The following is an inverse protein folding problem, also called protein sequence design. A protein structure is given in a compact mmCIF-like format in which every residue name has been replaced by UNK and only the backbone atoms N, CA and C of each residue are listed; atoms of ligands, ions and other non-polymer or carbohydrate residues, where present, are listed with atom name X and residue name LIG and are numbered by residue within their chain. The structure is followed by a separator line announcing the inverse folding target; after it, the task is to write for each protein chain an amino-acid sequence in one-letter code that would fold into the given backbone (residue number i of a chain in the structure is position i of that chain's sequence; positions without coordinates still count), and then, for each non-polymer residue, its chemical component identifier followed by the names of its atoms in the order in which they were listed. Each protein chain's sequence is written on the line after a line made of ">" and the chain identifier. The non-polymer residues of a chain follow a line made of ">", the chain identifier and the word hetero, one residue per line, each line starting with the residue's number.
data_IF_003918841848
#
_entry.id   IF_003918841848
#
_cell.length_a   1.000
_cell.length_b   1.000
_cell.length_c   1.000
_cell.angle_alpha   90.00
_cell.angle_beta   90.00
_cell.angle_gamma   90.00
#
_symmetry.space_group_name_H-M   'P 1'
#
loop_
_entity.id
_entity.type
_entity.pdbx_description
1 polymer ?
#
# COMPACT_ATOMS: atom_id res chain seq x y z
N UNK A 1 93.22 40.88 10.17
CA UNK A 1 93.49 41.53 9.46
C UNK A 1 92.17 42.58 9.05
N UNK A 2 91.75 43.61 9.48
CA UNK A 2 90.19 44.63 9.16
C UNK A 2 89.21 44.27 9.47
N UNK A 3 88.57 45.27 10.40
CA UNK A 3 87.59 46.29 10.22
C UNK A 3 86.14 45.94 10.12
N UNK A 4 85.57 46.07 11.19
CA UNK A 4 84.72 47.22 12.10
C UNK A 4 83.63 47.80 10.58
N UNK A 5 82.78 47.81 10.87
CA UNK A 5 81.68 49.03 11.40
C UNK A 5 80.48 48.63 11.77
N UNK A 6 79.84 49.39 13.05
CA UNK A 6 78.77 49.73 13.76
C UNK A 6 77.81 50.20 12.90
N UNK A 7 76.96 50.14 13.17
CA UNK A 7 75.71 50.98 12.95
C UNK A 7 74.18 50.58 13.31
N UNK A 8 73.85 50.82 14.57
CA UNK A 8 72.99 50.76 15.30
C UNK A 8 71.54 51.82 14.03
N UNK A 9 70.41 50.87 14.05
CA UNK A 9 69.16 51.46 13.65
C UNK A 9 68.12 51.33 14.82
N UNK A 10 67.62 52.61 14.65
CA UNK A 10 66.58 52.60 16.09
C UNK A 10 65.16 51.87 15.41
N UNK A 11 64.90 50.88 15.48
CA UNK A 11 63.48 50.51 15.66
C UNK A 11 62.19 50.86 16.39
N UNK A 12 61.97 51.64 15.36
CA UNK A 12 60.16 52.55 16.30
C UNK A 12 59.32 51.45 15.96
N UNK A 13 58.81 51.19 17.16
CA UNK A 13 57.74 50.01 17.66
C UNK A 13 56.19 50.58 16.97
N UNK A 14 55.59 50.70 15.98
CA UNK A 14 54.47 51.26 15.62
C UNK A 14 53.37 49.46 15.96
N UNK A 15 52.92 50.11 16.84
CA UNK A 15 51.54 49.23 17.62
C UNK A 15 50.43 49.20 16.52
N UNK A 16 50.03 48.27 15.40
CA UNK A 16 48.91 48.24 14.72
C UNK A 16 48.05 47.30 15.56
N UNK A 17 46.95 48.44 16.25
CA UNK A 17 45.68 47.68 16.21
C UNK A 17 44.91 47.22 15.60
N UNK A 18 45.00 45.76 15.23
CA UNK A 18 44.15 45.06 14.64
C UNK A 18 42.38 44.29 15.55
N UNK A 19 42.03 45.30 14.80
CA UNK A 19 40.14 45.36 15.57
C UNK A 19 39.93 43.63 15.32
N UNK A 20 40.03 42.79 15.37
CA UNK A 20 38.93 41.43 15.31
C UNK A 20 37.17 42.13 14.82
N UNK A 21 37.19 42.17 13.33
CA UNK A 21 35.49 42.42 12.84
C UNK A 21 35.46 40.74 12.94
N UNK A 22 34.60 40.37 14.04
CA UNK A 22 33.67 39.09 14.07
C UNK A 22 33.36 38.40 12.76
N UNK A 23 33.30 38.22 12.05
CA UNK A 23 32.77 37.91 10.73
C UNK A 23 31.31 36.73 11.07
N UNK A 24 30.31 37.56 11.30
CA UNK A 24 28.83 36.47 11.73
C UNK A 24 29.09 35.95 10.44
N UNK A 25 29.07 34.43 10.79
CA UNK A 25 28.90 33.48 9.27
C UNK A 25 27.65 33.23 8.81
N UNK A 26 26.81 33.81 8.50
CA UNK A 26 25.39 33.81 8.10
C UNK A 26 25.33 32.10 7.80
N UNK A 27 25.16 31.09 8.61
CA UNK A 27 24.58 30.24 8.54
C UNK A 27 23.78 30.26 6.92
N UNK A 28 24.15 30.11 5.67
CA UNK A 28 23.03 29.90 4.80
C UNK A 28 21.94 28.75 5.00
N UNK A 29 21.20 28.85 5.74
CA UNK A 29 20.14 27.65 5.73
C UNK A 29 19.99 27.22 4.30
N UNK A 30 20.34 26.15 4.63
CA UNK A 30 20.25 24.83 3.01
C UNK A 30 18.90 24.79 2.79
N UNK A 31 18.19 25.83 2.04
CA UNK A 31 16.91 25.34 1.13
C UNK A 31 17.14 23.68 0.66
N UNK A 32 16.71 22.82 1.53
CA UNK A 32 16.62 21.73 1.05
C UNK A 32 15.47 21.54 -0.40
N UNK A 33 15.73 21.22 -1.33
CA UNK A 33 14.92 21.20 -2.56
C UNK A 33 13.70 20.22 -2.25
N UNK A 34 12.63 20.63 -2.12
CA UNK A 34 11.79 19.56 -1.78
C UNK A 34 11.83 18.49 -2.68
N UNK A 35 11.16 17.30 -2.17
CA UNK A 35 11.55 16.29 -2.92
C UNK A 35 10.51 14.87 -2.80
N UNK A 36 10.09 13.92 -3.62
CA UNK A 36 8.93 13.07 -3.25
C UNK A 36 9.70 12.45 -2.39
N UNK A 37 8.88 12.08 -1.48
CA UNK A 37 9.01 11.06 -0.83
C UNK A 37 9.02 9.25 -1.22
N UNK A 38 7.86 9.34 -2.18
CA UNK A 38 7.75 8.34 -2.69
C UNK A 38 8.48 7.62 -3.78
N UNK A 39 8.74 6.18 -3.82
CA UNK A 39 10.01 5.78 -4.62
C UNK A 39 9.07 4.25 -5.47
N UNK A 40 8.03 3.94 -4.67
CA UNK A 40 7.55 2.55 -5.05
C UNK A 40 5.97 2.81 -5.90
N UNK A 41 5.11 3.65 -5.48
CA UNK A 41 3.96 3.98 -5.57
C UNK A 41 4.26 4.70 -7.14
N UNK A 42 3.25 4.33 -7.84
CA UNK A 42 3.17 5.11 -8.92
C UNK A 42 2.56 6.34 -9.38
N UNK A 43 1.18 5.87 -8.75
CA UNK A 43 -0.06 7.15 -8.37
C UNK A 43 0.10 7.74 -7.36
N UNK A 44 0.67 7.91 -6.32
CA UNK A 44 1.19 8.69 -4.89
C UNK A 44 2.14 9.46 -5.36
N UNK A 45 2.63 10.78 -4.83
CA UNK A 45 3.41 11.70 -4.39
C UNK A 45 3.16 12.88 -3.24
N UNK A 46 4.72 12.84 -2.77
CA UNK A 46 3.94 13.36 -1.48
C UNK A 46 5.73 14.39 -1.39
N UNK A 47 5.92 15.63 -1.86
CA UNK A 47 6.20 16.76 -1.37
C UNK A 47 6.44 17.56 -0.53
N UNK A 48 7.36 17.25 0.35
CA UNK A 48 6.97 18.01 2.14
C UNK A 48 8.13 19.31 1.71
N UNK A 49 7.34 20.26 2.26
CA UNK A 49 7.90 21.45 2.61
C UNK A 49 7.89 21.91 3.90
N UNK A 50 8.14 23.15 4.55
CA UNK A 50 8.13 23.29 5.81
C UNK A 50 6.61 24.06 6.72
N UNK A 51 6.31 22.71 7.05
CA UNK A 51 4.78 23.24 7.97
C UNK A 51 4.00 23.00 6.62
N UNK A 52 3.84 22.30 5.41
CA UNK A 52 3.16 21.79 4.67
C UNK A 52 3.63 20.71 3.63
N UNK A 53 2.55 19.57 3.55
CA UNK A 53 2.89 18.85 2.00
C UNK A 53 1.73 18.83 0.60
N UNK A 54 2.64 18.69 -0.48
CA UNK A 54 1.52 18.92 -1.60
C UNK A 54 1.54 17.04 -1.85
N UNK A 55 0.28 17.00 -1.73
CA UNK A 55 0.13 15.35 -2.22
C UNK A 55 -0.43 15.42 -3.53
N UNK A 56 -0.39 14.36 -4.23
CA UNK A 56 -1.13 13.96 -5.39
C UNK A 56 -1.22 12.87 -5.75
N UNK A 57 -2.67 12.35 -5.95
CA UNK A 57 -2.86 11.07 -6.87
C UNK A 57 -3.12 11.27 -8.29
N UNK A 58 -2.70 10.68 -8.77
CA UNK A 58 -2.36 10.41 -10.71
C UNK A 58 -3.31 9.29 -11.07
N UNK A 59 -4.12 8.97 -12.01
CA UNK A 59 -4.89 8.03 -12.59
C UNK A 59 -5.72 7.09 -11.47
N UNK A 60 -6.64 7.70 -10.88
CA UNK A 60 -7.28 7.30 -9.24
C UNK A 60 -7.77 6.04 -9.86
N UNK A 61 -8.17 6.04 -11.39
CA UNK A 61 -9.05 5.23 -11.64
C UNK A 61 -8.84 4.21 -13.49
N UNK A 62 -8.80 3.41 -13.92
CA UNK A 62 -8.68 2.97 -15.11
C UNK A 62 -8.92 3.97 -15.78
N UNK A 63 -8.40 4.64 -17.08
CA UNK A 63 -8.79 5.37 -17.79
C UNK A 63 -8.93 7.26 -16.87
N UNK A 64 -8.57 7.27 -16.04
CA UNK A 64 -8.88 8.73 -15.15
C UNK A 64 -8.58 10.16 -15.86
N UNK A 65 -7.24 9.21 -16.38
CA UNK A 65 -6.62 10.90 -17.23
C UNK A 65 -6.90 12.25 -15.98
N UNK A 66 -6.75 11.83 -14.65
CA UNK A 66 -6.95 13.31 -14.24
C UNK A 66 -5.95 13.12 -12.65
N UNK A 67 -5.83 14.19 -12.24
CA UNK A 67 -4.72 14.13 -10.93
C UNK A 67 -5.50 15.08 -10.02
N UNK A 68 -5.59 14.37 -8.69
CA UNK A 68 -6.09 14.76 -7.62
C UNK A 68 -4.62 15.60 -6.29
N UNK A 69 -4.67 16.88 -6.64
CA UNK A 69 -3.95 17.29 -5.50
C UNK A 69 -4.26 17.88 -4.19
N UNK A 70 -3.54 17.81 -3.48
CA UNK A 70 -3.94 18.24 -2.10
C UNK A 70 -3.44 18.53 -1.05
N UNK A 71 -3.48 20.04 -0.30
CA UNK A 71 -2.10 20.30 1.04
C UNK A 71 -2.91 19.72 2.30
N UNK A 72 -1.87 19.10 2.32
CA UNK A 72 -1.99 18.52 4.01
C UNK A 72 -0.70 19.84 4.41
N UNK A 73 -1.52 20.56 5.75
CA UNK A 73 -1.07 21.91 6.28
C UNK A 73 -1.43 21.70 7.89
N UNK A 74 0.24 22.03 8.30
CA UNK A 74 -0.09 22.29 10.01
C UNK A 74 -0.97 22.98 10.48
N UNK A 75 -1.36 23.80 11.45
CA UNK A 75 -2.20 24.69 11.97
C UNK A 75 -1.00 25.67 11.79
N UNK A 76 -1.89 27.23 11.71
CA UNK A 76 -0.93 28.40 11.41
C UNK A 76 -0.35 28.74 10.44
N UNK A 77 0.16 27.50 9.63
CA UNK A 77 1.29 27.69 8.82
C UNK A 77 0.59 28.56 7.05
N UNK A 78 0.65 29.47 6.47
CA UNK A 78 0.62 29.89 5.60
C UNK A 78 1.04 29.15 4.29
N UNK A 79 0.38 28.85 3.26
CA UNK A 79 0.42 27.74 2.39
C UNK A 79 0.58 29.37 1.03
N UNK A 80 1.33 28.83 0.20
CA UNK A 80 1.70 29.99 -1.32
C UNK A 80 0.57 30.27 -1.92
N UNK A 81 0.04 31.13 -2.30
CA UNK A 81 -1.28 31.41 -3.11
C UNK A 81 -1.26 30.72 -3.94
N UNK A 82 -0.19 30.14 -4.86
CA UNK A 82 -0.63 29.61 -6.27
C UNK A 82 -0.92 28.41 -5.59
N UNK A 83 -1.16 28.15 -4.72
CA UNK A 83 -1.40 26.42 -3.86
C UNK A 83 -2.60 26.31 -3.50
N UNK A 84 -3.52 27.81 -3.48
CA UNK A 84 -4.77 27.93 -2.15
C UNK A 84 -5.92 27.29 -3.58
N UNK A 85 -5.55 27.05 -4.40
CA UNK A 85 -6.67 26.50 -5.47
C UNK A 85 -7.02 25.16 -5.05
N UNK A 86 -5.55 24.79 -4.57
CA UNK A 86 -6.34 22.96 -4.06
C UNK A 86 -7.22 22.52 -2.66
N UNK A 87 -7.52 21.91 -2.32
CA UNK A 87 -8.41 21.23 -1.57
C UNK A 87 -6.81 21.08 -0.47
N UNK A 88 -7.42 22.09 0.98
CA UNK A 88 -6.70 22.38 1.79
C UNK A 88 -6.95 21.06 3.20
N UNK A 89 -5.94 20.23 3.45
CA UNK A 89 -6.33 19.26 4.54
C UNK A 89 -5.56 19.52 5.82
N UNK A 90 -6.03 19.70 6.80
CA UNK A 90 -5.57 20.39 8.36
C UNK A 90 -5.30 19.07 8.92
N UNK A 91 -3.68 18.90 9.55
CA UNK A 91 -3.07 17.99 9.88
C UNK A 91 -2.83 18.14 10.96
N UNK A 92 -1.86 17.26 12.11
CA UNK A 92 -2.78 15.80 11.90
C UNK A 92 -3.87 15.76 11.93
N UNK A 93 -4.62 14.74 11.62
CA UNK A 93 -6.31 14.55 11.89
C UNK A 93 -6.04 14.17 13.43
N UNK A 94 -7.38 14.06 14.33
CA UNK A 94 -8.42 13.49 15.05
C UNK A 94 -9.29 12.77 14.83
N UNK A 95 -9.50 12.49 13.77
CA UNK A 95 -10.97 12.20 13.13
C UNK A 95 -10.64 11.41 11.56
N UNK A 96 -11.22 10.63 11.30
CA UNK A 96 -10.71 9.60 10.25
C UNK A 96 -11.95 8.77 9.79
N UNK A 97 -12.97 9.01 8.55
CA UNK A 97 -13.44 7.63 8.24
C UNK A 97 -12.80 7.28 6.87
N UNK A 98 -12.74 6.00 6.86
CA UNK A 98 -12.19 5.40 5.63
C UNK A 98 -13.19 4.25 4.90
N UNK A 99 -13.48 3.88 3.68
CA UNK A 99 -14.19 3.05 2.55
C UNK A 99 -13.63 2.30 2.38
N UNK A 100 -12.44 1.65 2.70
CA UNK A 100 -11.29 0.42 2.21
C UNK A 100 -11.10 -0.07 3.35
N UNK A 101 -11.51 -1.53 3.83
CA UNK A 101 -10.39 -2.55 4.43
C UNK A 101 -9.09 -2.62 4.22
N UNK A 102 -8.85 -1.84 3.20
CA UNK A 102 -7.05 -1.89 3.11
C UNK A 102 -6.61 -1.06 3.91
N UNK A 103 -7.53 0.11 4.16
CA UNK A 103 -6.98 1.20 4.64
C UNK A 103 -6.43 0.45 6.67
N UNK A 104 -7.18 0.02 6.99
CA UNK A 104 -7.28 -0.41 8.86
C UNK A 104 -6.17 -0.47 9.11
N UNK A 105 -4.93 -1.60 8.01
CA UNK A 105 -4.09 -1.89 8.57
C UNK A 105 -2.90 -0.65 8.46
N UNK A 106 -2.88 0.31 7.48
CA UNK A 106 -1.94 1.66 7.49
C UNK A 106 -2.79 2.25 9.15
N UNK A 107 -3.96 2.29 9.54
CA UNK A 107 -4.31 2.51 10.55
C UNK A 107 -3.38 2.29 12.28
N UNK A 108 -3.71 0.72 11.66
CA UNK A 108 -3.22 -0.06 13.23
C UNK A 108 -1.56 -0.25 13.37
N UNK A 109 -1.02 -0.28 11.94
CA UNK A 109 0.68 -0.05 11.99
C UNK A 109 1.48 1.17 12.26
N UNK A 110 0.35 2.31 12.29
CA UNK A 110 0.67 3.90 12.56
C UNK A 110 0.65 4.21 14.48
N UNK A 111 -0.34 3.05 15.16
CA UNK A 111 -1.01 3.04 16.10
C UNK A 111 -2.22 4.81 16.58
N UNK A 112 -2.62 4.91 15.25
CA UNK A 112 -3.66 5.32 15.50
C UNK A 112 -5.33 5.28 15.11
N UNK A 113 -5.48 4.11 15.05
CA UNK A 113 -6.93 3.13 14.66
C UNK A 113 -7.96 3.71 15.84
N UNK A 114 -7.81 4.27 16.85
CA UNK A 114 -8.56 5.05 17.83
C UNK A 114 -8.82 6.58 17.36
N UNK A 115 -8.23 7.08 16.01
CA UNK A 115 -8.91 7.86 15.30
C UNK A 115 -9.74 7.67 14.49
N UNK A 116 -9.93 5.97 13.82
CA UNK A 116 -11.53 6.23 12.82
C UNK A 116 -12.61 5.90 13.89
N UNK A 117 -13.19 7.11 13.38
CA UNK A 117 -14.82 7.22 13.72
C UNK A 117 -16.29 6.80 13.18
N UNK A 118 -15.59 6.09 11.79
CA UNK A 118 -16.42 5.45 10.61
C UNK A 118 -16.37 4.83 9.74
N UNK A 119 -16.82 3.33 9.57
CA UNK A 119 -16.28 1.96 8.26
C UNK A 119 -17.71 2.36 7.74
N UNK A 120 -18.10 1.82 6.27
CA UNK A 120 -19.29 1.27 5.57
C UNK A 120 -19.06 -0.09 5.73
N UNK A 121 -19.72 -0.77 5.76
CA UNK A 121 -19.69 -2.65 5.89
C UNK A 121 -19.17 -3.42 6.94
N UNK A 122 -19.32 -2.11 8.11
CA UNK A 122 -17.93 -2.92 9.31
C UNK A 122 -17.92 -4.28 9.59
N UNK A 123 -18.88 -5.15 8.82
CA UNK A 123 -18.45 -6.42 9.21
C UNK A 123 -17.37 -7.51 8.31
N UNK A 124 -17.40 -6.25 7.12
CA UNK A 124 -16.01 -6.98 6.02
C UNK A 124 -14.61 -6.93 6.96
N UNK A 125 -14.60 -5.51 8.17
CA UNK A 125 -13.45 -5.52 8.82
C UNK A 125 -13.33 -6.74 9.69
N UNK A 126 -11.92 -7.28 9.01
CA UNK A 126 -10.87 -8.47 9.62
C UNK A 126 -10.30 -8.39 11.45
N UNK A 127 -10.15 -7.14 10.82
CA UNK A 127 -8.79 -6.97 12.22
C UNK A 127 -9.63 -7.32 13.44
N UNK A 128 -9.21 -7.97 14.61
CA UNK A 128 -9.54 -8.00 16.05
C UNK A 128 -9.50 -6.81 16.30
N UNK A 129 -8.27 -6.15 16.19
CA UNK A 129 -8.31 -4.19 17.13
C UNK A 129 -8.98 -3.64 16.81
N UNK A 130 -9.79 -3.56 15.47
CA UNK A 130 -10.26 -2.90 14.81
C UNK A 130 -11.93 -3.08 15.40
N UNK A 131 -12.57 -4.51 15.03
CA UNK A 131 -13.31 -5.29 15.43
C UNK A 131 -13.64 -4.64 17.12
N UNK A 132 -12.46 -4.78 17.95
CA UNK A 132 -13.16 -4.10 18.89
C UNK A 132 -13.49 -3.06 19.35
N UNK A 133 -13.25 -1.82 18.25
CA UNK A 133 -13.31 -0.47 18.42
C UNK A 133 -14.97 -0.44 18.18
N UNK A 134 -15.47 -1.00 16.83
CA UNK A 134 -16.48 -1.20 16.47
C UNK A 134 -17.10 -1.94 17.53
N UNK A 135 -17.38 -3.11 18.09
CA UNK A 135 -18.36 -3.58 18.81
C UNK A 135 -18.63 -2.62 20.40
N UNK A 136 -17.70 -1.78 20.52
CA UNK A 136 -17.60 -0.62 21.45
C UNK A 136 -18.09 0.47 21.03
N UNK A 137 -18.43 0.64 19.55
CA UNK A 137 -19.36 1.30 19.11
C UNK A 137 -18.42 2.83 18.80
N UNK A 138 -17.15 2.52 18.84
CA UNK A 138 -16.68 4.02 18.32
C UNK A 138 -16.20 4.11 17.44
N UNK A 139 -16.46 3.14 16.31
CA UNK A 139 -16.37 3.38 14.63
C UNK A 139 -17.83 2.79 14.64
N UNK A 140 -18.39 3.87 13.87
CA UNK A 140 -19.80 3.96 13.23
C UNK A 140 -20.02 2.97 11.85
N UNK A 141 -21.07 2.10 11.89
CA UNK A 141 -20.98 2.21 10.54
C UNK A 141 -21.84 2.91 9.44
N UNK A 142 -21.91 3.65 8.43
CA UNK A 142 -21.73 5.09 8.03
C UNK A 142 -22.25 4.67 6.21
N UNK A 143 -22.77 3.13 6.54
CA UNK A 143 -24.06 2.38 5.40
C UNK A 143 -22.92 1.71 4.76
N UNK A 144 -23.18 1.79 3.33
CA UNK A 144 -22.34 1.03 2.09
C UNK A 144 -21.89 2.24 0.94
N UNK A 145 -20.97 1.13 0.12
CA UNK A 145 -19.43 1.54 -0.52
C UNK A 145 -20.11 2.65 -1.32
N UNK A 146 -21.22 2.05 -1.88
CA UNK A 146 -22.04 2.87 -3.30
C UNK A 146 -23.22 3.73 -2.96
N UNK A 147 -23.67 3.66 -1.29
CA UNK A 147 -24.88 4.56 -0.50
C UNK A 147 -23.94 4.62 0.52
N UNK A 148 -23.17 5.79 0.61
CA UNK A 148 -23.00 6.29 2.26
C UNK A 148 -24.00 6.99 3.01
N UNK A 149 -24.07 6.99 4.02
CA UNK A 149 -25.42 7.91 5.21
C UNK A 149 -24.76 9.46 5.14
N UNK A 150 -24.63 10.18 4.25
CA UNK A 150 -24.26 11.23 4.01
C UNK A 150 -25.15 11.91 5.58
N UNK A 151 -26.16 11.54 5.93
CA UNK A 151 -26.61 12.99 7.49
C UNK A 151 -25.57 12.61 8.28
N UNK A 152 -25.41 10.97 8.50
CA UNK A 152 -24.46 10.30 9.39
C UNK A 152 -22.74 10.97 9.48
N UNK A 153 -22.10 11.00 8.34
CA UNK A 153 -20.95 11.46 7.91
C UNK A 153 -21.40 13.26 8.86
N UNK A 154 -21.84 13.74 8.11
CA UNK A 154 -22.33 15.45 8.46
C UNK A 154 -22.46 15.27 10.60
N UNK A 155 -23.28 14.44 11.00
CA UNK A 155 -22.83 14.32 12.59
C UNK A 155 -22.16 14.09 13.04
N UNK A 156 -21.29 13.05 12.35
CA UNK A 156 -19.47 12.55 12.85
C UNK A 156 -18.79 13.29 12.29
N UNK A 157 -18.86 14.32 11.95
CA UNK A 157 -18.36 15.51 11.14
C UNK A 157 -16.54 15.34 11.34
N UNK A 158 -16.10 14.29 10.61
CA UNK A 158 -14.64 13.87 10.70
C UNK A 158 -13.85 14.63 9.55
N UNK A 159 -12.89 15.31 10.34
CA UNK A 159 -11.61 15.89 9.67
C UNK A 159 -11.31 15.62 8.17
N UNK A 160 -11.62 14.34 7.74
CA UNK A 160 -11.04 13.32 6.25
C UNK A 160 -11.95 11.99 6.36
N UNK A 161 -12.33 12.54 5.07
CA UNK A 161 -13.48 10.94 4.54
C UNK A 161 -11.82 10.63 3.38
N UNK A 162 -11.24 9.53 3.43
CA UNK A 162 -10.49 8.69 2.81
C UNK A 162 -11.60 7.16 2.05
N UNK A 163 -11.54 7.96 0.98
CA UNK A 163 -12.61 7.04 -0.44
C UNK A 163 -11.59 6.71 -1.37
N UNK A 164 -12.08 6.47 -2.37
CA UNK A 164 -12.07 5.50 -3.61
C UNK A 164 -12.96 5.88 -5.22
N UNK A 165 -12.71 5.78 -6.04
CA UNK A 165 -13.01 6.19 -7.13
C UNK A 165 -13.27 4.58 -8.26
N UNK A 166 -13.82 4.28 -8.70
CA UNK A 166 -13.41 3.26 -10.00
C UNK A 166 -13.63 3.71 -11.66
N UNK A 167 -14.58 4.83 -11.29
CA UNK A 167 -14.87 5.13 -13.13
C UNK A 167 -14.55 6.58 -12.53
N UNK A 168 -15.61 7.24 -14.27
CA UNK A 168 -15.56 8.75 -14.05
C UNK A 168 -17.24 9.18 -13.47
N UNK A 169 -17.88 8.39 -13.36
CA UNK A 169 -18.99 8.68 -12.95
C UNK A 169 -19.60 8.23 -11.17
N UNK A 170 -19.13 8.91 -10.69
CA UNK A 170 -18.89 8.62 -8.99
C UNK A 170 -19.53 10.03 -7.93
N UNK A 171 -21.53 9.72 -8.14
CA UNK A 171 -22.41 10.55 -7.48
C UNK A 171 -22.18 10.35 -6.39
N UNK A 172 -21.80 9.23 -5.24
CA UNK A 172 -21.33 9.45 -3.77
C UNK A 172 -20.31 10.43 -3.31
N UNK A 173 -19.04 10.31 -4.18
CA UNK A 173 -18.46 11.16 -4.25
C UNK A 173 -18.03 12.73 -4.34
N UNK A 174 -19.30 12.98 -5.88
CA UNK A 174 -19.82 14.44 -5.93
C UNK A 174 -20.67 15.31 -4.71
N UNK A 175 -21.66 13.78 -3.68
CA UNK A 175 -22.73 14.34 -3.18
C UNK A 175 -21.83 14.89 -1.53
N UNK A 176 -20.46 13.79 -1.45
CA UNK A 176 -19.58 13.97 -0.33
C UNK A 176 -18.94 15.09 -0.65
N UNK A 177 -19.26 16.01 -1.22
CA UNK A 177 -18.02 17.56 -1.59
C UNK A 177 -19.12 18.35 -1.47
N UNK A 178 -20.54 18.06 -2.20
CA UNK A 178 -21.35 18.77 -2.42
C UNK A 178 -22.18 19.15 -0.78
N UNK A 179 -21.80 18.18 0.13
CA UNK A 179 -22.37 18.38 1.64
C UNK A 179 -20.90 19.34 3.08
N UNK A 180 -20.28 19.49 2.18
CA UNK A 180 -19.20 20.13 2.55
C UNK A 180 -17.90 19.73 3.18
N UNK A 181 -18.11 17.99 3.44
CA UNK A 181 -17.37 17.25 3.99
C UNK A 181 -15.66 17.17 3.56
N UNK A 182 -14.62 16.80 3.90
CA UNK A 182 -13.38 16.71 3.17
C UNK A 182 -12.98 15.53 2.77
N UNK A 183 -12.72 15.36 1.41
CA UNK A 183 -12.77 13.79 1.06
C UNK A 183 -11.57 13.53 0.18
N UNK A 184 -10.72 12.75 0.43
CA UNK A 184 -9.41 12.51 0.01
C UNK A 184 -9.96 11.34 -0.82
N UNK A 185 -9.07 11.35 -1.75
CA UNK A 185 -9.30 10.09 -3.38
C UNK A 185 -8.10 8.98 -3.04
N UNK A 186 -8.26 8.34 -2.48
CA UNK A 186 -6.77 7.17 -2.78
C UNK A 186 -6.94 6.37 -3.95
N UNK A 187 -6.46 5.64 -4.29
CA UNK A 187 -5.86 5.05 -5.50
C UNK A 187 -4.38 3.90 -5.10
N UNK A 188 -4.48 3.22 -4.31
CA UNK A 188 -3.75 2.64 -3.99
C UNK A 188 -3.62 0.51 -4.74
N UNK A 189 -5.07 0.59 -4.82
CA UNK A 189 -5.48 -0.38 -5.62
C UNK A 189 -5.34 -0.70 -7.23
N UNK A 190 -5.12 0.88 -7.81
CA UNK A 190 -4.42 1.43 -8.63
C UNK A 190 -2.62 0.59 -9.12
N UNK A 191 -2.25 0.25 -8.02
CA UNK A 191 -0.82 0.19 -7.71
C UNK A 191 -0.46 -1.09 -8.53
N UNK A 192 0.58 -1.35 -9.22
CA UNK A 192 0.70 -2.75 -9.57
C UNK A 192 1.73 -3.95 -9.04
N UNK A 193 2.60 -2.77 -8.52
CA UNK A 193 3.51 -3.60 -7.67
C UNK A 193 3.52 -3.69 -6.26
N UNK A 194 4.02 -4.87 -5.57
CA UNK A 194 3.54 -5.06 -4.35
C UNK A 194 3.71 -3.89 -3.17
N UNK A 195 5.37 -3.39 -3.02
CA UNK A 195 5.78 -2.48 -2.79
C UNK A 195 5.17 -1.18 -2.90
N UNK A 196 4.55 -0.92 -4.29
CA UNK A 196 3.85 0.48 -4.61
C UNK A 196 2.46 0.20 -3.65
N UNK A 197 1.77 -0.86 -3.45
CA UNK A 197 0.73 -0.61 -2.34
C UNK A 197 0.93 -0.42 -1.32
N UNK A 198 1.83 -1.26 -0.49
CA UNK A 198 2.17 -0.90 0.69
C UNK A 198 3.09 0.52 1.18
N UNK A 199 3.73 1.29 -0.04
CA UNK A 199 4.03 2.88 0.50
C UNK A 199 2.84 3.67 0.42
N UNK A 200 1.91 3.04 0.44
CA UNK A 200 0.68 4.09 0.49
C UNK A 200 0.40 4.29 2.28
N UNK A 201 1.54 3.42 3.14
CA UNK A 201 1.28 4.01 4.41
C UNK A 201 2.06 5.41 4.67
N UNK A 202 3.22 5.74 3.86
CA UNK A 202 3.22 7.32 3.71
C UNK A 202 2.73 8.14 4.24
N UNK A 203 1.43 8.04 3.11
CA UNK A 203 0.26 9.26 2.97
C UNK A 203 -0.11 9.23 4.42
N UNK A 204 -0.95 8.22 5.03
CA UNK A 204 -1.07 7.72 6.98
C UNK A 204 0.04 8.48 7.56
N UNK A 205 0.92 8.28 7.67
CA UNK A 205 2.06 9.12 7.93
C UNK A 205 2.18 10.64 7.82
N UNK A 206 1.80 10.95 6.91
CA UNK A 206 1.61 12.44 6.28
C UNK A 206 0.46 12.74 6.91
N UNK A 207 -0.68 12.53 7.17
CA UNK A 207 -2.11 12.99 7.77
C UNK A 207 -2.25 12.71 9.32
N UNK A 208 -1.47 11.59 9.96
CA UNK A 208 -1.78 11.59 11.22
C UNK A 208 -0.20 11.90 12.00
N UNK A 209 1.20 12.51 11.60
CA UNK A 209 2.05 13.21 11.73
C UNK A 209 3.15 11.79 12.18
N UNK A 210 2.86 10.54 11.46
CA UNK A 210 3.87 9.89 11.97
C UNK A 210 4.98 9.37 11.17
N UNK A 211 5.18 10.35 10.26
CA UNK A 211 5.64 10.36 9.04
C UNK A 211 7.33 9.45 8.84
N UNK A 212 7.89 9.45 10.08
CA UNK A 212 9.02 8.94 10.60
C UNK A 212 8.95 7.42 10.89
N UNK A 213 7.76 7.14 11.26
CA UNK A 213 7.03 5.66 12.09
C UNK A 213 6.54 4.89 10.43
N UNK A 214 6.34 5.83 9.93
CA UNK A 214 5.86 5.02 8.52
C UNK A 214 6.76 4.84 7.58
N UNK A 215 7.65 5.69 7.21
CA UNK A 215 9.24 5.45 6.25
C UNK A 215 9.82 4.11 7.12
N UNK A 216 9.77 3.89 8.66
CA UNK A 216 10.35 3.02 9.28
C UNK A 216 9.64 1.52 9.03
N UNK A 217 8.59 2.12 9.28
CA UNK A 217 7.38 0.55 8.78
C UNK A 217 7.79 -0.24 7.61
N UNK A 218 8.03 1.22 6.50
CA UNK A 218 7.74 0.77 5.10
C UNK A 218 9.31 -0.09 5.19
N UNK A 219 10.29 0.84 5.30
CA UNK A 219 11.53 0.22 5.09
C UNK A 219 11.72 -1.43 5.91
N UNK A 220 11.01 -1.76 6.64
CA UNK A 220 11.07 -3.04 7.33
C UNK A 220 10.77 -4.31 6.30
N UNK A 221 9.45 -3.29 5.02
CA UNK A 221 8.52 -4.20 4.74
C UNK A 221 9.53 -4.68 3.61
N UNK A 222 10.11 -3.29 2.76
CA UNK A 222 11.21 -3.62 1.93
C UNK A 222 12.10 -4.54 1.64
N UNK A 223 13.12 -4.37 3.00
CA UNK A 223 13.79 -5.43 3.20
C UNK A 223 13.29 -6.59 3.45
N UNK A 224 12.24 -7.12 4.24
CA UNK A 224 11.76 -8.16 4.33
C UNK A 224 11.46 -9.08 2.69
N UNK A 225 11.05 -8.06 2.02
CA UNK A 225 10.21 -8.46 0.79
C UNK A 225 11.53 -9.12 0.01
N UNK A 226 12.71 -7.90 -0.20
CA UNK A 226 13.62 -8.11 -0.94
C UNK A 226 14.64 -9.68 -0.64
N UNK A 227 14.77 -9.73 0.95
CA UNK A 227 15.28 -10.90 1.74
C UNK A 227 14.54 -12.05 0.82
N UNK A 228 13.12 -12.20 1.25
CA UNK A 228 12.31 -13.18 0.69
C UNK A 228 12.81 -13.27 -0.86
N UNK A 229 12.77 -12.53 -1.72
CA UNK A 229 13.37 -12.64 -2.93
C UNK A 229 14.57 -13.80 -3.29
N UNK A 230 15.40 -12.68 -2.08
CA UNK A 230 16.77 -13.52 -2.70
C UNK A 230 16.75 -14.28 -2.22
N UNK A 231 16.54 -15.34 -1.41
CA UNK A 231 16.49 -16.86 -0.89
C UNK A 231 15.81 -17.89 -1.88
N UNK A 232 14.91 -17.23 -2.83
CA UNK A 232 14.25 -17.86 -4.05
C UNK A 232 15.21 -17.87 -5.53
N UNK A 233 15.91 -16.41 -5.83
CA UNK A 233 17.00 -16.21 -6.51
C UNK A 233 17.97 -17.18 -7.39
N UNK A 234 17.97 -18.54 -6.47
CA UNK A 234 18.74 -19.38 -7.35
C UNK A 234 18.20 -20.53 -7.60
N UNK A 235 16.53 -20.30 -7.24
CA UNK A 235 15.73 -21.46 -8.15
C UNK A 235 15.26 -21.45 -8.95
N UNK A 236 15.01 -22.38 -10.07
CA UNK A 236 14.66 -22.24 -11.20
C UNK A 236 13.19 -22.15 -11.41
N UNK A 237 12.15 -21.53 -12.15
CA UNK A 237 10.71 -21.61 -11.88
C UNK A 237 10.17 -22.94 -13.09
N UNK A 238 10.36 -24.02 -12.25
CA UNK A 238 9.86 -25.28 -12.72
C UNK A 238 8.38 -25.48 -12.50
N UNK A 239 7.79 -24.97 -11.34
CA UNK A 239 6.41 -24.86 -10.99
C UNK A 239 5.86 -24.51 -11.74
N UNK A 240 4.53 -24.94 -12.13
CA UNK A 240 3.59 -24.70 -13.06
C UNK A 240 2.95 -24.14 -12.22
N UNK A 241 1.93 -23.30 -12.51
CA UNK A 241 1.13 -22.43 -11.65
C UNK A 241 -0.43 -22.31 -12.63
N UNK A 242 -1.49 -22.51 -12.10
CA UNK A 242 -2.98 -22.52 -12.39
C UNK A 242 -3.28 -21.44 -11.45
N UNK A 243 -3.65 -20.62 -11.57
CA UNK A 243 -4.60 -19.06 -11.14
C UNK A 243 -5.81 -19.22 -11.15
N UNK A 244 -6.59 -18.99 -10.51
CA UNK A 244 -8.06 -18.57 -10.32
C UNK A 244 -8.90 -19.95 -10.54
N UNK A 245 -10.18 -19.38 -10.06
CA UNK A 245 -11.44 -20.23 -10.48
C UNK A 245 -12.84 -19.89 -11.11
N UNK A 246 -13.66 -20.97 -11.36
CA UNK A 246 -14.50 -20.40 -12.02
C UNK A 246 -15.84 -19.38 -11.95
N UNK A 247 -16.33 -18.63 -12.16
CA UNK A 247 -17.61 -17.73 -11.82
C UNK A 247 -18.39 -18.28 -12.81
N UNK A 248 -19.66 -18.53 -12.46
CA UNK A 248 -20.45 -19.00 -13.11
C UNK A 248 -19.84 -19.88 -14.07
N UNK A 249 -20.04 -19.70 -15.49
CA UNK A 249 -19.65 -19.99 -16.96
C UNK A 249 -17.85 -19.79 -17.42
N UNK A 250 -17.79 -18.49 -16.72
CA UNK A 250 -16.30 -18.09 -16.90
C UNK A 250 -15.08 -18.46 -16.05
N UNK A 251 -14.09 -18.70 -16.64
CA UNK A 251 -13.11 -18.86 -15.49
C UNK A 251 -12.05 -17.74 -15.48
N UNK A 252 -12.08 -16.73 -14.35
CA UNK A 252 -10.89 -15.41 -14.66
C UNK A 252 -9.61 -16.05 -14.37
N UNK A 253 -8.69 -15.53 -14.84
CA UNK A 253 -7.26 -15.78 -14.68
C UNK A 253 -6.28 -14.35 -14.47
N UNK A 254 -5.41 -14.35 -13.74
CA UNK A 254 -4.94 -12.75 -13.26
C UNK A 254 -4.16 -12.77 -14.78
N UNK A 255 -4.19 -11.68 -15.22
CA UNK A 255 -3.02 -11.07 -16.51
C UNK A 255 -1.70 -10.66 -16.04
N UNK A 256 -0.82 -11.09 -16.46
CA UNK A 256 0.45 -10.78 -16.52
C UNK A 256 1.34 -9.94 -15.83
N UNK A 257 0.78 -8.60 -15.72
CA UNK A 257 1.18 -7.61 -15.58
C UNK A 257 0.36 -6.89 -14.19
N UNK A 258 -0.60 -7.80 -13.35
CA UNK A 258 -1.01 -8.12 -12.14
C UNK A 258 -0.01 -8.02 -11.21
N UNK A 259 -0.42 -7.20 -9.86
CA UNK A 259 0.36 -7.65 -8.66
C UNK A 259 0.50 -9.14 -8.08
N UNK A 260 -0.95 -10.17 -8.65
CA UNK A 260 -0.78 -11.35 -8.03
C UNK A 260 0.61 -12.21 -9.25
N UNK A 261 0.59 -11.63 -10.20
CA UNK A 261 1.08 -12.26 -11.12
C UNK A 261 2.70 -12.46 -10.83
N UNK A 262 3.10 -10.87 -10.06
CA UNK A 262 4.55 -9.97 -9.59
C UNK A 262 4.97 -11.43 -8.53
N UNK A 263 4.01 -11.62 -7.59
CA UNK A 263 4.03 -12.47 -6.76
C UNK A 263 4.83 -13.51 -7.11
N UNK A 264 3.97 -15.00 -8.30
CA UNK A 264 4.00 -15.67 -8.53
C UNK A 264 5.90 -15.80 -9.28
N UNK A 265 5.99 -14.64 -9.98
CA UNK A 265 7.28 -14.34 -10.61
C UNK A 265 8.68 -14.63 -9.34
N UNK A 266 8.12 -13.30 -8.74
CA UNK A 266 9.22 -13.18 -7.35
C UNK A 266 9.34 -14.43 -6.71
N UNK A 267 8.38 -15.45 -6.44
CA UNK A 267 8.56 -16.31 -5.95
C UNK A 267 9.21 -17.87 -6.67
N UNK A 268 9.67 -17.19 -8.11
CA UNK A 268 10.51 -18.48 -8.74
C UNK A 268 9.33 -19.20 -9.51
N UNK A 269 8.21 -18.91 -9.83
CA UNK A 269 7.02 -19.99 -10.29
C UNK A 269 6.84 -19.38 -11.80
N UNK A 270 6.75 -20.58 -12.66
CA UNK A 270 5.70 -20.69 -13.88
C UNK A 270 4.78 -20.10 -13.64
N UNK A 271 3.59 -18.98 -14.03
CA UNK A 271 2.90 -18.98 -13.81
C UNK A 271 2.13 -19.43 -15.38
N UNK A 272 1.24 -19.91 -15.76
CA UNK A 272 0.74 -20.57 -16.99
C UNK A 272 -0.11 -18.97 -17.82
N UNK A 273 -0.13 -17.93 -17.49
CA UNK A 273 -0.52 -16.91 -18.41
C UNK A 273 -0.19 -15.55 -17.83
N UNK A 274 1.47 -15.70 -17.66
CA UNK A 274 2.54 -14.48 -17.21
C UNK A 274 2.61 -13.65 -18.93
N UNK A 275 2.64 -14.43 -19.27
CA UNK A 275 2.27 -13.54 -21.25
C UNK A 275 1.48 -12.64 -21.42
N UNK A 276 0.02 -13.10 -20.68
CA UNK A 276 -1.33 -11.83 -21.01
C UNK A 276 -0.67 -10.69 -20.69
N UNK A 277 -0.79 -9.64 -21.41
CA UNK A 277 -0.72 -8.28 -21.35
C UNK A 277 -1.80 -7.87 -20.25
N UNK A 278 -1.12 -6.23 -19.33
CA UNK A 278 -1.85 -5.75 -19.02
C UNK A 278 -2.36 -6.11 -17.35
N UNK A 279 -3.19 -5.31 -16.61
CA UNK A 279 -3.41 -5.82 -15.27
C UNK A 279 -4.98 -6.37 -14.95
N UNK A 280 -5.03 -6.88 -13.95
CA UNK A 280 -6.49 -7.47 -13.55
C UNK A 280 -6.66 -8.63 -14.00
N UNK A 281 -7.73 -8.88 -14.57
CA UNK A 281 -8.08 -10.71 -14.69
C UNK A 281 -8.91 -10.47 -16.67
N UNK A 282 -8.35 -11.79 -16.74
CA UNK A 282 -9.36 -12.49 -18.64
C UNK A 282 -9.61 -13.54 -18.16
N UNK A 283 -11.19 -13.22 -18.49
CA UNK A 283 -12.40 -14.27 -18.67
C UNK A 283 -11.88 -15.33 -19.88
N UNK A 284 -11.63 -16.59 -18.97
CA UNK A 284 -11.40 -17.36 -20.40
C UNK A 284 -12.66 -18.60 -19.87
N UNK A 285 -13.02 -19.09 -21.01
CA UNK A 285 -13.61 -20.79 -21.26
C UNK A 285 -12.88 -21.95 -20.62
N UNK A 286 -13.86 -22.87 -19.90
CA UNK A 286 -13.20 -23.76 -19.22
C UNK A 286 -12.28 -24.92 -20.47
N UNK A 287 -12.51 -24.62 -21.39
CA UNK A 287 -11.59 -25.97 -21.89
C UNK A 287 -10.36 -25.67 -22.55
N UNK A 288 -9.97 -23.99 -22.84
CA UNK A 288 -8.85 -23.33 -22.78
C UNK A 288 -8.31 -23.76 -21.41
N UNK A 289 -8.83 -22.78 -20.38
CA UNK A 289 -7.82 -23.41 -19.17
C UNK A 289 -7.52 -24.58 -18.80
N UNK A 290 -8.18 -25.68 -19.60
CA UNK A 290 -8.64 -27.23 -19.03
C UNK A 290 -7.23 -27.78 -20.15
N UNK A 291 -6.77 -27.28 -21.27
CA UNK A 291 -6.20 -27.92 -22.24
C UNK A 291 -5.06 -27.50 -21.71
N UNK A 292 -4.57 -26.00 -21.26
CA UNK A 292 -3.37 -25.41 -21.10
C UNK A 292 -2.93 -25.69 -19.50
N UNK A 293 -3.44 -26.19 -18.23
CA UNK A 293 -3.47 -26.34 -17.23
C UNK A 293 -4.01 -27.65 -16.66
N UNK A 294 -3.91 -28.84 -17.43
CA UNK A 294 -4.19 -29.84 -16.88
C UNK A 294 -3.15 -30.34 -15.97
N UNK A 295 -1.72 -30.03 -16.78
CA UNK A 295 -0.98 -30.64 -15.96
C UNK A 295 -0.22 -30.15 -15.15
N UNK A 296 -0.51 -28.67 -14.36
CA UNK A 296 -0.25 -27.93 -14.08
C UNK A 296 0.29 -28.31 -12.29
N UNK A 297 1.44 -28.33 -11.48
CA UNK A 297 1.37 -28.64 -10.71
C UNK A 297 1.40 -27.89 -9.42
N UNK A 298 0.67 -26.86 -9.69
CA UNK A 298 0.25 -26.21 -8.76
C UNK A 298 -1.35 -25.22 -8.99
N UNK A 299 -2.16 -25.29 -7.51
CA UNK A 299 -3.46 -24.21 -8.27
C UNK A 299 -3.91 -23.19 -7.13
N UNK A 300 -3.58 -21.83 -7.40
CA UNK A 300 -3.96 -21.34 -6.53
C UNK A 300 -4.91 -20.67 -6.61
N UNK A 301 -6.38 -21.21 -6.15
CA UNK A 301 -7.89 -21.26 -6.47
C UNK A 301 -7.85 -19.57 -5.78
N UNK A 302 -9.31 -19.59 -6.48
CA UNK A 302 -9.73 -17.91 -5.82
C UNK A 302 -11.35 -18.49 -5.10
N UNK A 303 -11.64 -17.79 -4.38
CA UNK A 303 -12.94 -17.97 -3.71
C UNK A 303 -12.55 -18.52 -2.14
N UNK A 304 -13.08 -17.84 -1.24
CA UNK A 304 -13.28 -18.94 -0.01
C UNK A 304 -13.83 -20.36 0.82
N UNK A 305 -12.98 -20.84 -0.17
CA UNK A 305 -13.43 -22.79 0.12
C UNK A 305 -12.40 -23.14 1.23
N UNK A 306 -13.02 -24.25 2.00
CA UNK A 306 -12.35 -24.28 3.22
C UNK A 306 -11.72 -25.98 2.94
N UNK A 307 -12.19 -26.69 2.19
CA UNK A 307 -11.80 -28.12 1.46
C UNK A 307 -11.98 -28.59 0.19
N UNK A 308 -10.69 -29.68 -0.47
CA UNK A 308 -11.23 -30.40 -1.03
C UNK A 308 -12.55 -30.55 -1.97
N UNK A 309 -13.38 -31.50 -0.97
CA UNK A 309 -14.84 -31.64 -1.18
C UNK A 309 -15.81 -30.54 -1.59
N UNK A 310 -15.24 -29.26 -0.88
CA UNK A 310 -16.12 -28.40 -1.00
C UNK A 310 -15.29 -27.80 -2.59
N UNK A 311 -14.98 -27.77 -2.57
CA UNK A 311 -14.30 -27.53 -3.78
C UNK A 311 -14.36 -28.12 -5.05
N UNK A 312 -14.68 -29.30 -5.09
CA UNK A 312 -14.89 -30.08 -6.06
C UNK A 312 -16.24 -30.67 -6.19
N UNK A 313 -17.42 -29.85 -5.45
CA UNK A 313 -18.51 -29.57 -5.64
C UNK A 313 -18.77 -27.88 -6.38
N UNK A 314 -17.81 -27.06 -6.27
CA UNK A 314 -18.30 -26.09 -7.12
C UNK A 314 -18.23 -26.61 -8.44
N UNK A 315 -17.50 -27.58 -9.02
CA UNK A 315 -17.39 -27.91 -10.37
C UNK A 315 -16.75 -29.37 -10.37
N UNK A 316 -17.68 -30.32 -11.01
CA UNK A 316 -16.89 -31.80 -10.94
C UNK A 316 -15.64 -32.10 -11.99
N UNK A 317 -15.56 -31.00 -13.44
CA UNK A 317 -14.11 -31.05 -13.88
C UNK A 317 -13.16 -30.51 -13.39
N UNK A 318 -12.78 -30.22 -11.86
CA UNK A 318 -11.71 -29.65 -10.95
C UNK A 318 -11.22 -30.88 -11.00
N UNK A 319 -11.51 -32.25 -10.65
CA UNK A 319 -11.00 -32.85 -10.52
C UNK A 319 -9.75 -34.45 -12.23
N UNK A 320 -10.39 -32.98 -13.21
CA UNK A 320 -9.18 -33.17 -14.48
C UNK A 320 -7.91 -32.95 -14.28
N UNK A 321 -7.92 -31.79 -13.16
CA UNK A 321 -6.78 -31.00 -13.43
C UNK A 321 -5.49 -31.98 -12.08
N UNK A 322 -4.22 -32.08 -12.80
CA UNK A 322 -3.34 -32.85 -11.93
C UNK A 322 -3.09 -32.25 -10.06
N UNK A 323 -2.90 -30.64 -10.08
CA UNK A 323 -2.64 -30.26 -9.32
C UNK A 323 -3.78 -30.76 -7.89
N UNK A 324 -5.17 -31.05 -8.60
CA UNK A 324 -6.38 -31.14 -7.59
C UNK A 324 -6.43 -32.87 -7.26
N UNK A 325 -5.46 -33.73 -8.15
CA UNK A 325 -4.98 -34.67 -7.88
C UNK A 325 -4.14 -35.46 -7.00
N UNK A 326 -3.42 -34.47 -7.50
CA UNK A 326 -2.23 -34.54 -6.02
C UNK A 326 -2.31 -33.96 -5.05
N UNK A 327 -3.36 -32.96 -4.77
CA UNK A 327 -3.99 -32.62 -3.58
C UNK A 327 -2.76 -31.19 -3.23
N UNK A 328 -2.65 -29.88 -4.38
CA UNK A 328 -1.46 -29.12 -4.23
C UNK A 328 -2.63 -27.71 -4.56
N UNK A 329 -3.84 -27.94 -4.36
CA UNK A 329 -4.34 -26.27 -4.44
C UNK A 329 -4.03 -25.42 -2.91
N UNK A 330 -4.11 -24.16 -3.03
CA UNK A 330 -4.56 -23.40 -1.83
C UNK A 330 -5.49 -22.25 -2.58
N UNK A 331 -5.47 -21.80 -1.36
CA UNK A 331 -6.24 -20.20 -1.33
C UNK A 331 -5.97 -19.48 -0.18
N UNK A 332 -5.93 -17.96 -0.81
CA UNK A 332 -5.77 -16.69 0.12
C UNK A 332 -7.06 -16.10 0.45
N UNK A 333 -8.28 -16.87 0.21
CA UNK A 333 -9.20 -16.09 0.71
C UNK A 333 -9.65 -17.25 1.75
N UNK A 334 -9.03 -18.43 1.94
CA UNK A 334 -9.81 -19.32 3.02
C UNK A 334 -9.56 -18.82 4.86
N UNK A 335 -8.97 -17.81 4.84
CA UNK A 335 -8.79 -17.16 6.23
C UNK A 335 -9.89 -15.94 6.37
N UNK A 336 -10.51 -15.99 7.12
CA UNK A 336 -11.84 -15.38 7.86
C UNK A 336 -11.61 -14.60 9.02
N UNK A 337 -11.79 -13.19 9.05
CA UNK A 337 -12.30 -12.03 10.44
C UNK A 337 -13.86 -12.77 11.02
N UNK A 338 -13.66 -12.52 12.64
CA UNK A 338 -14.87 -12.83 12.77
C UNK A 338 -16.32 -12.77 12.79
N UNK A 339 -16.72 -11.55 11.94
CA UNK A 339 -17.69 -11.90 10.37
C UNK A 339 -17.51 -12.00 9.33
N UNK A 340 -16.65 -13.12 8.95
CA UNK A 340 -16.51 -13.19 7.21
C UNK A 340 -15.90 -11.99 6.85
N UNK A 341 -15.20 -11.05 6.80
CA UNK A 341 -13.95 -10.30 6.13
C UNK A 341 -12.91 -11.00 5.54
N UNK A 342 -12.08 -11.24 4.80
CA UNK A 342 -11.24 -11.70 4.51
C UNK A 342 -10.29 -11.60 4.51
N UNK A 343 -8.99 -11.65 5.81
CA UNK A 343 -7.86 -11.44 6.14
C UNK A 343 -6.99 -11.16 4.39
N UNK A 344 -6.76 -11.74 3.95
CA UNK A 344 -5.98 -11.20 2.89
C UNK A 344 -6.19 -10.35 1.98
N UNK A 345 -7.85 -9.92 1.90
CA UNK A 345 -7.87 -8.36 0.94
C UNK A 345 -7.31 -7.30 2.03
N UNK A 346 -7.93 -7.36 3.08
CA UNK A 346 -7.40 -6.37 4.02
C UNK A 346 -6.05 -6.19 4.29
N UNK A 347 -5.01 -7.31 4.92
CA UNK A 347 -4.19 -6.84 5.19
C UNK A 347 -2.87 -7.14 4.06
N UNK A 348 -2.93 -7.93 3.13
CA UNK A 348 -1.97 -7.67 2.10
C UNK A 348 -1.72 -7.02 1.08
N UNK A 349 -2.29 -5.83 1.30
CA UNK A 349 -1.67 -4.53 0.87
C UNK A 349 -0.69 -3.90 1.31
N UNK A 350 -0.79 -3.75 2.71
CA UNK A 350 -0.08 -3.70 3.31
C UNK A 350 1.30 -4.24 3.83
N UNK A 351 1.40 -5.64 3.87
CA UNK A 351 2.18 -6.51 4.37
C UNK A 351 2.59 -7.70 2.40
N UNK A 352 3.19 -7.13 1.58
CA UNK A 352 3.28 -7.92 0.83
C UNK A 352 4.25 -8.56 0.84
N UNK A 353 5.38 -9.00 2.00
CA UNK A 353 6.12 -9.69 2.52
C UNK A 353 5.92 -10.81 2.81
N UNK A 354 5.10 -10.87 3.93
CA UNK A 354 4.19 -11.98 3.71
C UNK A 354 3.57 -12.54 2.60
N UNK A 355 2.32 -11.77 2.34
CA UNK A 355 2.18 -12.96 0.59
C UNK A 355 3.51 -13.24 0.01
N UNK A 356 4.45 -12.95 -0.13
CA UNK A 356 5.68 -13.62 -1.19
C UNK A 356 6.41 -14.49 -0.49
N UNK A 357 6.20 -14.28 0.98
CA UNK A 357 7.13 -15.63 1.72
C UNK A 357 5.82 -17.10 1.93
N UNK A 358 4.38 -16.38 1.88
CA UNK A 358 3.20 -17.66 1.24
C UNK A 358 3.52 -18.18 0.70
N UNK A 359 4.01 -17.38 -1.05
CA UNK A 359 4.00 -18.28 -2.62
C UNK A 359 5.48 -19.02 -2.38
N UNK A 360 6.61 -18.00 -1.90
CA UNK A 360 7.75 -19.14 -1.47
C UNK A 360 7.94 -20.35 -0.93
N UNK A 361 6.84 -20.44 0.04
CA UNK A 361 6.69 -21.76 0.90
C UNK A 361 5.58 -22.75 0.50
N UNK A 362 4.56 -22.43 -0.57
CA UNK A 362 4.07 -23.08 -1.50
C UNK A 362 4.71 -23.81 -2.49
N UNK A 363 5.66 -22.79 -3.26
CA UNK A 363 6.33 -23.50 -4.26
C UNK A 363 7.70 -24.13 -3.65
N UNK A 364 8.52 -23.24 -3.16
CA UNK A 364 9.65 -24.15 -2.09
C UNK A 364 9.63 -24.22 -0.50
N UNK A 365 8.94 -25.30 -0.11
CA UNK A 365 8.98 -25.26 1.68
C UNK A 365 10.40 -25.88 1.91
N UNK A 366 10.80 -26.49 1.34
CA UNK A 366 12.43 -26.73 1.67
C UNK A 366 13.52 -25.56 2.25
N UNK A 367 12.98 -23.78 1.83
CA UNK A 367 13.21 -22.93 2.15
C UNK A 367 12.81 -22.17 3.33
N UNK A 368 11.84 -22.18 3.71
CA UNK A 368 10.97 -21.95 4.71
C UNK A 368 10.29 -23.13 5.87
N UNK A 369 11.67 -23.79 6.36
CA UNK A 369 11.18 -24.74 7.47
C UNK A 369 10.34 -24.67 8.91
N UNK A 370 9.32 -25.03 8.94
CA UNK A 370 8.28 -24.77 10.32
C UNK A 370 7.39 -22.91 10.04
N UNK A 371 7.61 -22.84 8.89
CA UNK A 371 7.06 -21.82 8.30
C UNK A 371 5.70 -21.75 8.50
N UNK A 372 4.65 -20.99 9.06
CA UNK A 372 3.05 -20.98 9.00
C UNK A 372 2.59 -19.93 7.95
N UNK A 373 1.64 -20.70 6.76
CA UNK A 373 1.19 -19.59 5.80
C UNK A 373 0.62 -18.26 6.91
N UNK A 374 0.93 -16.73 6.46
CA UNK A 374 0.10 -15.88 7.06
C UNK A 374 -1.59 -16.18 6.45
N UNK A 375 -1.35 -15.96 5.36
CA UNK A 375 -2.86 -15.78 4.22
C UNK A 375 -3.34 -17.33 3.63
N UNK A 376 -2.35 -18.07 2.98
CA UNK A 376 -2.40 -19.36 2.26
C UNK A 376 -2.90 -20.24 3.44
N UNK A 377 -4.45 -20.72 2.75
CA UNK A 377 -4.58 -22.48 3.17
C UNK A 377 -4.25 -23.60 2.17
N UNK A 378 -3.93 -24.26 2.20
CA UNK A 378 -3.44 -25.80 2.00
C UNK A 378 -5.19 -26.38 1.89
N UNK A 379 -5.91 -26.69 0.38
CA UNK A 379 -6.75 -27.17 0.52
C UNK A 379 -6.72 -29.00 0.79
N UNK A 380 -7.02 -29.95 1.63
CA UNK A 380 -7.49 -30.94 2.62
C UNK A 380 -8.73 -31.73 2.27
#
# INVERSE_FOLDING_TARGET
>A
MKHLFSQSIFILSFFLLTGCKKNETTEIAKTEIPQNTIEYASGLSIVKHEGYSVVTVTNPWPNANKKFTYILKEKDVKVPDSLQKYSTIKVPLESVVVTSTTNIPFLEMLDVEDKLTGFPHTDYVSSEKTRKLIDKGAVKNVGQNEKLNIEQLIELAPDLIVTFGVDNNNPMLDNLKKSGLNVFIQADWMEQSPLGKAEWIKLYGALFGKEDKAKELFDKIVLSYEQAKKMVAAKQATSTVLYGSMYEDVWYVAKGNSWVAQFMKDARANYLWADLKGTGSEGLPFEKVLDKAKNANFWIATGSVKSLDEFAKMNPHYSEFDAFKNKRIYTFEGKLGATGGTIYYELSPSRPDLVLKDYINIFHPDLLPGYEFTFATKLN
#
